data_IF_039552410415
#
_entry.id   IF_039552410415
#
_cell.length_a   1.000
_cell.length_b   1.000
_cell.length_c   1.000
_cell.angle_alpha   90.00
_cell.angle_beta   90.00
_cell.angle_gamma   90.00
#
_symmetry.space_group_name_H-M   'P 1'
#
loop_
_entity.id
_entity.type
_entity.pdbx_description
1 polymer ?
#
# COMPACT_ATOMS: atom_id res chain seq x y z
N UNK A 1 45.91 17.58 28.34
CA UNK A 1 44.83 16.02 28.75
C UNK A 1 43.41 17.17 29.24
N UNK A 2 42.46 16.30 29.18
CA UNK A 2 41.69 17.39 29.03
C UNK A 2 41.28 18.43 28.04
N UNK A 3 39.94 18.20 27.28
CA UNK A 3 38.70 17.95 27.66
C UNK A 3 38.18 17.11 26.13
N UNK A 4 38.25 15.71 26.52
CA UNK A 4 37.09 14.80 25.91
C UNK A 4 35.37 15.46 25.81
N UNK A 5 35.18 15.47 24.95
CA UNK A 5 33.23 15.18 24.92
C UNK A 5 32.81 16.18 25.22
N UNK A 6 32.47 17.33 25.02
CA UNK A 6 31.30 18.14 25.02
C UNK A 6 30.18 17.18 24.86
N UNK A 7 29.59 16.44 25.40
CA UNK A 7 28.42 15.69 25.76
C UNK A 7 26.80 16.66 25.64
N UNK A 8 26.48 17.07 24.36
CA UNK A 8 25.79 17.80 24.14
C UNK A 8 24.19 16.66 24.47
N UNK A 9 23.79 17.38 25.63
CA UNK A 9 22.61 16.39 26.08
C UNK A 9 21.38 16.74 24.73
N UNK A 10 21.03 15.53 24.04
CA UNK A 10 20.60 15.68 22.65
C UNK A 10 18.62 15.77 23.81
N UNK A 11 18.97 16.92 23.55
CA UNK A 11 17.13 17.40 23.69
C UNK A 11 17.71 18.27 22.21
N UNK A 12 17.15 17.30 21.57
CA UNK A 12 16.99 17.57 19.92
C UNK A 12 15.09 18.41 20.32
N UNK A 13 15.38 19.86 19.73
CA UNK A 13 14.58 20.44 20.03
C UNK A 13 13.23 20.27 18.87
N UNK A 14 11.87 20.27 18.92
CA UNK A 14 10.81 19.72 18.54
C UNK A 14 11.15 20.42 16.70
N UNK A 15 11.75 21.63 16.88
CA UNK A 15 12.32 22.13 15.55
C UNK A 15 13.11 21.02 14.82
N UNK A 16 13.88 20.43 15.44
CA UNK A 16 14.94 19.51 14.92
C UNK A 16 14.54 18.22 14.52
N UNK A 17 13.72 17.76 15.36
CA UNK A 17 12.80 16.44 14.94
C UNK A 17 11.54 16.50 13.95
N UNK A 18 10.94 18.23 13.48
CA UNK A 18 10.25 18.71 12.09
C UNK A 18 11.13 19.07 11.24
N UNK A 19 12.63 19.14 10.81
CA UNK A 19 13.72 19.10 9.87
C UNK A 19 13.39 18.48 9.13
N UNK A 20 14.20 18.47 7.67
CA UNK A 20 13.69 17.52 6.60
C UNK A 20 12.25 17.03 6.41
N UNK A 21 11.18 17.30 6.91
CA UNK A 21 10.14 17.24 5.64
C UNK A 21 10.14 17.27 4.69
N UNK A 22 9.31 16.02 4.36
CA UNK A 22 9.29 15.57 2.21
C UNK A 22 8.55 17.02 1.94
N UNK A 23 8.88 17.82 0.86
CA UNK A 23 8.54 18.70 0.13
C UNK A 23 8.86 18.00 -1.21
N UNK A 24 7.27 17.94 -2.10
CA UNK A 24 6.91 17.93 -3.53
C UNK A 24 7.19 18.55 -4.51
N UNK A 25 7.26 19.96 -4.08
CA UNK A 25 7.21 21.61 -4.25
C UNK A 25 7.17 23.13 -3.39
N UNK A 26 8.51 23.43 -3.13
CA UNK A 26 8.56 24.66 -2.46
C UNK A 26 7.55 25.49 -2.54
N UNK A 27 6.98 25.92 -3.57
CA UNK A 27 6.13 26.93 -3.88
C UNK A 27 4.72 26.66 -3.54
N UNK A 28 4.56 25.25 -3.06
CA UNK A 28 3.39 24.96 -2.43
C UNK A 28 2.69 25.74 -1.30
N UNK A 29 3.40 26.39 -0.71
CA UNK A 29 2.82 26.60 0.66
C UNK A 29 3.76 28.29 0.79
N UNK A 30 4.48 27.86 0.01
CA UNK A 30 5.62 29.71 0.31
C UNK A 30 5.01 30.55 -0.04
N UNK A 31 3.22 31.44 -0.70
CA UNK A 31 2.67 32.14 -0.78
C UNK A 31 1.84 32.03 0.41
N UNK A 32 1.32 31.14 1.00
CA UNK A 32 0.09 30.60 1.92
C UNK A 32 -0.43 32.01 2.59
N UNK A 33 -1.22 32.61 3.08
CA UNK A 33 -1.51 33.68 3.72
C UNK A 33 -3.02 33.41 4.09
N UNK A 34 -2.67 33.68 5.61
CA UNK A 34 -3.89 33.42 6.78
C UNK A 34 -4.93 33.98 7.22
N UNK A 35 -4.12 35.97 6.69
CA UNK A 35 -5.19 36.97 6.39
C UNK A 35 -6.21 37.36 5.89
N UNK A 36 -6.55 36.10 4.90
CA UNK A 36 -7.18 36.59 3.60
C UNK A 36 -8.56 36.01 3.98
N UNK A 37 -8.51 35.77 5.48
CA UNK A 37 -9.87 34.93 6.33
C UNK A 37 -11.07 35.84 6.09
N UNK A 38 -10.90 37.38 5.75
CA UNK A 38 -12.02 38.02 6.07
C UNK A 38 -13.14 38.39 4.68
N UNK A 39 -12.72 37.73 3.78
CA UNK A 39 -13.37 37.95 2.50
C UNK A 39 -13.44 36.28 1.64
N UNK A 40 -13.12 35.07 2.18
CA UNK A 40 -13.36 34.01 1.47
C UNK A 40 -13.80 33.17 2.28
N UNK A 41 -14.63 32.94 3.19
CA UNK A 41 -15.31 32.51 3.72
C UNK A 41 -16.65 31.35 3.03
N UNK A 42 -16.03 30.29 2.94
CA UNK A 42 -17.07 28.99 2.13
C UNK A 42 -17.35 29.76 0.34
N UNK A 43 -16.47 29.98 -0.28
CA UNK A 43 -17.01 29.11 -1.72
C UNK A 43 -16.52 27.65 -1.61
N UNK A 44 -17.77 26.73 -1.48
CA UNK A 44 -17.78 25.68 -1.79
C UNK A 44 -17.05 25.04 -2.89
N UNK A 45 -16.31 24.78 -3.22
CA UNK A 45 -15.23 23.80 -4.63
C UNK A 45 -16.69 23.58 -5.52
N UNK A 46 -16.27 24.16 -6.47
CA UNK A 46 -17.70 24.15 -7.61
C UNK A 46 -17.62 22.62 -7.74
N UNK A 47 -18.78 22.42 -8.07
CA UNK A 47 -19.65 20.94 -7.88
C UNK A 47 -19.09 20.37 -9.97
N UNK A 48 -18.93 19.11 -9.55
CA UNK A 48 -18.34 18.72 -11.37
C UNK A 48 -19.77 18.27 -11.56
N UNK A 49 -20.12 18.94 -12.65
CA UNK A 49 -21.60 17.99 -13.87
C UNK A 49 -21.16 17.78 -14.69
N UNK A 50 -20.80 16.18 -15.21
CA UNK A 50 -20.80 15.53 -16.42
C UNK A 50 -21.45 15.99 -17.28
N UNK A 51 -21.36 16.49 -18.31
CA UNK A 51 -21.90 16.93 -19.88
C UNK A 51 -22.35 16.15 -20.69
N UNK A 52 -21.05 14.87 -20.96
CA UNK A 52 -20.15 13.91 -21.82
C UNK A 52 -20.66 12.83 -21.14
N UNK A 53 -20.50 11.99 -21.86
CA UNK A 53 -20.22 10.23 -21.54
C UNK A 53 -19.37 9.84 -22.07
N UNK A 54 -18.42 9.49 -20.97
CA UNK A 54 -17.06 8.90 -21.80
C UNK A 54 -17.23 6.88 -20.85
N UNK A 55 -17.47 6.01 -22.04
CA UNK A 55 -17.25 5.04 -21.71
C UNK A 55 -16.03 4.56 -20.94
N UNK A 56 -16.29 3.40 -19.98
CA UNK A 56 -15.51 3.03 -19.01
C UNK A 56 -14.81 1.64 -19.86
N UNK A 57 -13.31 1.61 -19.85
CA UNK A 57 -12.26 0.85 -20.43
C UNK A 57 -12.30 -0.49 -20.12
N UNK A 58 -13.21 -1.03 -18.73
CA UNK A 58 -13.37 -2.11 -18.36
C UNK A 58 -14.73 -1.87 -17.13
N UNK A 59 -14.26 -3.29 -16.93
CA UNK A 59 -16.07 -3.68 -15.72
C UNK A 59 -15.69 -4.51 -14.82
N UNK A 60 -15.76 -3.90 -13.57
CA UNK A 60 -16.10 -4.92 -12.38
C UNK A 60 -16.62 -5.81 -12.42
N UNK A 61 -16.40 -7.31 -12.19
CA UNK A 61 -17.10 -8.09 -11.99
C UNK A 61 -16.80 -8.70 -10.66
N UNK A 62 -18.22 -9.25 -10.02
CA UNK A 62 -17.63 -10.35 -8.70
C UNK A 62 -17.98 -11.86 -10.12
N UNK A 63 -17.44 -12.49 -9.17
CA UNK A 63 -17.49 -14.60 -9.43
C UNK A 63 -18.92 -14.42 -9.15
N UNK A 64 -19.37 -15.31 -10.01
CA UNK A 64 -20.63 -16.48 -9.21
C UNK A 64 -20.87 -17.18 -8.74
N UNK A 65 -19.95 -18.12 -8.59
CA UNK A 65 -19.57 -19.36 -7.59
C UNK A 65 -19.92 -19.09 -6.03
N UNK A 66 -20.74 -19.87 -5.64
CA UNK A 66 -20.49 -19.69 -4.10
C UNK A 66 -19.15 -20.05 -3.58
N UNK A 67 -18.73 -19.57 -2.16
CA UNK A 67 -17.60 -19.83 -2.04
C UNK A 67 -17.22 -21.53 -1.86
N UNK A 68 -17.85 -21.90 -1.70
CA UNK A 68 -18.18 -23.32 -1.03
C UNK A 68 -17.55 -24.08 -2.03
N UNK A 69 -18.72 -24.26 -3.16
CA UNK A 69 -18.13 -24.76 -4.26
C UNK A 69 -17.13 -24.46 -4.92
N UNK A 70 -16.62 -23.21 -4.76
CA UNK A 70 -15.39 -22.90 -5.22
C UNK A 70 -14.21 -23.69 -4.76
N UNK A 71 -14.25 -23.63 -3.37
CA UNK A 71 -13.38 -24.56 -2.56
C UNK A 71 -13.16 -26.01 -2.96
N UNK A 72 -14.54 -26.81 -2.98
CA UNK A 72 -14.81 -27.94 -2.90
C UNK A 72 -14.00 -28.66 -4.20
N UNK A 73 -14.29 -27.54 -5.48
CA UNK A 73 -13.77 -27.76 -6.91
C UNK A 73 -12.33 -27.92 -6.68
N UNK A 74 -11.50 -26.66 -6.28
CA UNK A 74 -10.01 -26.03 -5.75
C UNK A 74 -9.31 -27.62 -5.43
N UNK A 75 -10.28 -28.31 -4.23
CA UNK A 75 -9.47 -29.07 -3.55
C UNK A 75 -9.48 -30.45 -4.59
N UNK A 76 -10.66 -30.77 -4.82
CA UNK A 76 -10.92 -32.08 -6.14
C UNK A 76 -9.86 -32.02 -7.20
N UNK A 77 -9.72 -31.09 -8.22
CA UNK A 77 -8.92 -30.60 -8.79
C UNK A 77 -7.27 -30.70 -7.90
N UNK A 78 -7.19 -29.74 -7.21
CA UNK A 78 -5.59 -30.29 -6.88
C UNK A 78 -5.40 -31.61 -6.36
N UNK A 79 -6.00 -32.52 -6.34
CA UNK A 79 -6.44 -34.05 -5.52
C UNK A 79 -6.14 -35.06 -7.17
N UNK A 80 -6.74 -34.62 -8.01
CA UNK A 80 -6.59 -35.34 -9.86
C UNK A 80 -5.64 -34.66 -10.21
N UNK A 81 -4.58 -33.38 -10.25
CA UNK A 81 -3.82 -33.24 -10.59
C UNK A 81 -2.78 -33.30 -10.07
N UNK A 82 -2.35 -33.83 -8.69
CA UNK A 82 -1.44 -34.32 -8.15
C UNK A 82 -1.14 -35.66 -7.93
N UNK A 83 -2.49 -36.40 -8.11
CA UNK A 83 -2.53 -37.77 -7.78
C UNK A 83 -1.96 -38.39 -9.43
N UNK A 84 -2.25 -37.49 -10.58
CA UNK A 84 -2.31 -38.32 -11.92
C UNK A 84 -1.56 -37.95 -12.71
N UNK A 85 -0.96 -36.93 -12.19
CA UNK A 85 0.32 -36.44 -12.52
C UNK A 85 1.79 -37.02 -12.48
N UNK A 86 2.03 -36.82 -10.87
CA UNK A 86 3.04 -37.59 -10.27
C UNK A 86 3.41 -39.16 -10.78
N UNK A 87 2.58 -39.71 -10.95
CA UNK A 87 3.07 -41.39 -11.74
C UNK A 87 3.38 -41.20 -12.82
N UNK A 88 3.46 -40.18 -13.54
CA UNK A 88 4.19 -39.92 -14.74
C UNK A 88 5.22 -39.34 -15.04
N UNK A 89 5.96 -38.74 -13.91
CA UNK A 89 7.48 -38.25 -13.92
C UNK A 89 8.64 -38.90 -12.94
N UNK A 90 8.69 -39.07 -11.50
CA UNK A 90 9.42 -38.75 -10.90
C UNK A 90 8.96 -40.17 -9.62
N UNK A 91 10.21 -40.73 -9.59
CA UNK A 91 10.81 -41.23 -8.43
C UNK A 91 11.85 -40.39 -7.92
N UNK A 92 11.27 -40.00 -7.12
CA UNK A 92 12.18 -39.19 -6.06
C UNK A 92 11.70 -38.54 -4.68
N UNK A 93 11.71 -39.10 -3.33
CA UNK A 93 11.13 -38.21 -2.34
C UNK A 93 12.18 -37.19 -1.97
N UNK A 94 11.64 -36.16 -1.49
CA UNK A 94 12.06 -35.24 -0.34
C UNK A 94 11.36 -33.95 0.19
N UNK A 95 11.14 -34.22 1.05
CA UNK A 95 10.11 -32.81 1.80
C UNK A 95 10.82 -31.15 1.73
N UNK A 96 10.24 -30.50 1.10
CA UNK A 96 10.23 -29.00 1.10
C UNK A 96 8.91 -28.48 1.53
N UNK A 97 8.71 -28.95 2.53
CA UNK A 97 7.84 -28.33 3.70
C UNK A 97 7.83 -26.70 3.66
N UNK A 98 7.46 -25.42 3.18
CA UNK A 98 6.42 -24.45 3.49
C UNK A 98 7.86 -23.54 4.47
N UNK A 99 8.63 -22.59 3.43
CA UNK A 99 9.09 -21.58 4.76
C UNK A 99 9.18 -20.17 3.24
N UNK A 100 7.87 -19.22 4.20
CA UNK A 100 7.71 -18.22 3.59
C UNK A 100 9.08 -17.16 4.53
N UNK A 101 9.65 -16.21 4.10
CA UNK A 101 10.38 -15.41 4.55
C UNK A 101 9.37 -14.67 5.52
N UNK A 102 9.57 -14.50 6.44
CA UNK A 102 8.97 -13.03 7.48
C UNK A 102 10.02 -11.67 7.02
N UNK A 103 9.52 -10.76 6.37
CA UNK A 103 10.29 -9.55 6.62
C UNK A 103 9.72 -8.96 7.92
N UNK A 104 10.85 -9.14 8.77
CA UNK A 104 10.14 -7.76 9.91
C UNK A 104 11.09 -6.92 9.20
N UNK A 105 10.83 -5.45 9.02
CA UNK A 105 11.16 -4.11 9.39
C UNK A 105 9.75 -3.33 10.07
#
# INVERSE_FOLDING_TARGET
MSNLYSLKNPKNSVAEFLSGLPSINEKNFANFHTDSANRTTIKRPSIYIPTKDHPSDQVIVTEKTTIVLKYLHQRWDKKNTTERKRDLTNDSPEDLRSKRPRLDN
#
